data_IF_294687001295
#
_entry.id   IF_294687001295
#
_cell.length_a   1.000
_cell.length_b   1.000
_cell.length_c   1.000
_cell.angle_alpha   90.00
_cell.angle_beta   90.00
_cell.angle_gamma   90.00
#
_symmetry.space_group_name_H-M   'P 1'
#
loop_
_entity.id
_entity.type
_entity.pdbx_description
1 polymer ?
#
# COMPACT_ATOMS: atom_id res chain seq x y z
N UNK A 1 27.32 48.47 6.46
CA UNK A 1 26.89 47.25 6.28
C UNK A 1 26.85 46.11 6.58
N UNK A 2 26.66 45.94 8.16
CA UNK A 2 26.35 45.25 9.03
C UNK A 2 24.77 44.67 9.12
N UNK A 3 23.77 45.70 8.97
CA UNK A 3 22.78 45.86 9.01
C UNK A 3 21.96 44.76 7.36
N UNK A 4 22.47 44.75 6.22
CA UNK A 4 22.48 43.21 5.33
C UNK A 4 22.90 42.11 5.25
N UNK A 5 23.97 41.76 6.41
CA UNK A 5 24.44 40.54 6.76
C UNK A 5 23.56 40.22 7.43
N UNK A 6 22.88 41.40 8.33
CA UNK A 6 22.07 40.20 9.60
C UNK A 6 20.62 40.15 8.74
N UNK A 7 19.87 40.68 7.82
CA UNK A 7 19.06 40.58 7.05
C UNK A 7 19.02 39.35 6.33
N UNK A 8 20.09 39.00 6.04
CA UNK A 8 20.61 38.16 5.05
C UNK A 8 20.38 36.57 5.68
N UNK A 9 21.11 36.94 7.02
CA UNK A 9 21.23 35.83 8.25
C UNK A 9 19.71 35.15 8.79
N UNK A 10 19.30 35.99 8.90
CA UNK A 10 17.79 35.74 9.06
C UNK A 10 16.82 35.38 8.10
N UNK A 11 16.86 35.95 6.82
CA UNK A 11 16.50 35.18 5.83
C UNK A 11 16.47 33.66 5.80
N UNK A 12 17.85 33.72 5.85
CA UNK A 12 18.66 31.94 5.58
C UNK A 12 17.97 31.20 6.46
N UNK A 13 17.54 31.43 7.73
CA UNK A 13 17.52 30.54 8.87
C UNK A 13 15.88 30.65 8.67
N UNK A 14 15.25 31.42 7.99
CA UNK A 14 13.73 31.09 7.56
C UNK A 14 13.22 30.17 6.80
N UNK A 15 14.28 30.25 5.77
CA UNK A 15 14.29 29.78 5.14
C UNK A 15 14.89 28.04 5.69
N UNK A 16 15.92 28.06 5.87
CA UNK A 16 16.07 26.62 6.69
C UNK A 16 14.94 26.38 7.23
N UNK A 17 14.34 26.88 8.03
CA UNK A 17 13.32 26.33 9.02
C UNK A 17 12.40 25.78 8.44
N UNK A 18 11.93 26.45 6.63
CA UNK A 18 10.62 25.92 5.55
C UNK A 18 11.33 24.96 5.28
N UNK A 19 12.49 24.74 5.09
CA UNK A 19 13.31 23.23 4.36
C UNK A 19 13.08 22.08 5.23
N UNK A 20 13.39 22.45 6.84
CA UNK A 20 13.28 21.52 7.86
C UNK A 20 11.76 21.22 7.91
N UNK A 21 10.80 21.66 7.97
CA UNK A 21 9.51 21.65 8.11
C UNK A 21 9.19 20.73 7.01
N UNK A 22 9.16 21.06 5.25
CA UNK A 22 9.20 19.88 4.45
C UNK A 22 10.02 18.74 3.99
N UNK A 23 10.96 18.50 5.27
CA UNK A 23 11.58 17.26 4.72
C UNK A 23 10.75 16.83 5.60
N UNK A 24 10.61 16.76 7.37
CA UNK A 24 9.83 16.33 8.10
C UNK A 24 8.26 16.08 7.13
N UNK A 25 7.51 16.63 7.11
CA UNK A 25 6.33 16.06 6.13
C UNK A 25 6.40 15.08 5.31
N UNK A 26 7.66 15.15 4.29
CA UNK A 26 8.14 13.99 3.51
C UNK A 26 8.09 12.94 3.67
N UNK A 27 9.34 12.94 5.14
CA UNK A 27 9.91 11.50 5.94
C UNK A 27 7.67 11.14 6.33
N UNK A 28 7.22 11.50 6.67
CA UNK A 28 6.37 11.00 7.35
C UNK A 28 4.86 10.75 6.32
N UNK A 29 4.99 11.25 5.22
CA UNK A 29 4.82 10.67 3.92
C UNK A 29 5.43 9.34 3.59
N UNK A 30 6.50 9.31 3.40
CA UNK A 30 7.28 7.81 3.11
C UNK A 30 6.56 7.17 3.83
N UNK A 31 7.17 7.05 5.18
CA UNK A 31 6.45 6.15 6.42
C UNK A 31 5.04 5.86 5.80
N UNK A 32 4.15 6.44 5.61
CA UNK A 32 2.81 6.34 5.33
C UNK A 32 2.94 5.36 4.34
N UNK A 33 3.36 5.41 3.15
CA UNK A 33 3.87 4.67 2.01
C UNK A 33 4.36 3.57 2.21
N UNK A 34 5.29 3.13 2.89
CA UNK A 34 6.03 2.26 3.15
C UNK A 34 5.34 1.06 3.89
N UNK A 35 4.23 1.71 4.71
CA UNK A 35 3.36 0.73 5.14
C UNK A 35 2.61 0.30 4.48
N UNK A 36 1.70 1.28 3.90
CA UNK A 36 0.82 0.56 2.52
C UNK A 36 1.29 0.02 1.67
N UNK A 37 2.38 -0.08 1.07
CA UNK A 37 3.39 -1.30 0.47
C UNK A 37 3.42 -2.46 1.07
N UNK A 38 4.03 -2.54 2.03
CA UNK A 38 4.09 -3.59 3.22
C UNK A 38 2.97 -4.25 3.30
N UNK A 39 1.54 -3.53 3.34
CA UNK A 39 0.41 -4.12 3.95
C UNK A 39 -0.41 -4.84 2.45
N UNK A 40 -0.02 -4.09 1.27
CA UNK A 40 -0.26 -4.52 0.09
C UNK A 40 0.66 -5.94 -0.31
N UNK A 41 1.65 -6.19 -0.19
CA UNK A 41 2.62 -7.10 -0.18
C UNK A 41 2.18 -8.53 0.13
N UNK A 42 1.88 -8.17 1.69
CA UNK A 42 1.12 -9.04 2.74
C UNK A 42 -0.02 -9.63 2.19
N UNK A 43 -1.34 -8.33 1.74
CA UNK A 43 -2.13 -9.16 1.03
C UNK A 43 -2.32 -9.50 -0.36
N UNK A 44 -1.55 -9.47 -0.99
CA UNK A 44 -0.86 -10.30 -2.70
C UNK A 44 -0.50 -11.52 -2.01
N UNK A 45 0.79 -11.92 -0.91
CA UNK A 45 0.81 -13.18 -0.31
C UNK A 45 -0.16 -13.77 0.05
N UNK A 46 -1.30 -13.32 1.03
CA UNK A 46 -2.29 -14.01 1.26
C UNK A 46 -3.17 -14.81 0.09
N UNK A 47 -3.43 -13.94 -0.61
CA UNK A 47 -4.22 -13.83 -2.15
C UNK A 47 -3.29 -15.38 -2.74
N UNK A 48 -1.74 -15.37 -2.59
CA UNK A 48 -1.51 -16.63 -3.87
C UNK A 48 -1.48 -17.45 -2.70
N UNK A 49 -1.37 -17.69 -1.56
CA UNK A 49 -1.29 -18.71 -0.49
C UNK A 49 -3.07 -19.51 -0.66
N UNK A 50 -3.85 -18.66 -0.77
CA UNK A 50 -4.90 -19.08 -0.56
C UNK A 50 -5.38 -19.89 -1.83
N UNK A 51 -4.98 -19.40 -3.05
CA UNK A 51 -4.85 -19.71 -4.24
C UNK A 51 -4.60 -21.04 -4.37
N UNK A 52 -3.18 -21.57 -3.75
CA UNK A 52 -2.82 -22.15 -3.72
C UNK A 52 -3.56 -23.41 -2.82
N UNK A 53 -4.18 -23.10 -1.78
CA UNK A 53 -4.72 -23.73 -0.49
C UNK A 53 -5.87 -24.24 -1.11
N UNK A 54 -6.50 -23.84 -2.13
CA UNK A 54 -7.88 -23.96 -3.06
C UNK A 54 -7.68 -24.68 -3.71
N UNK A 55 -6.13 -24.99 -4.65
CA UNK A 55 -6.56 -25.98 -6.10
C UNK A 55 -6.18 -27.48 -5.18
N UNK A 56 -5.84 -27.39 -4.22
CA UNK A 56 -5.89 -28.82 -3.22
C UNK A 56 -7.77 -29.66 -3.20
N UNK A 57 -8.57 -29.00 -3.33
CA UNK A 57 -9.73 -28.83 -3.20
C UNK A 57 -10.43 -29.12 -4.92
N UNK A 58 -11.72 -29.84 -5.36
CA UNK A 58 -12.29 -30.70 -6.45
C UNK A 58 -13.18 -29.15 -6.65
N UNK A 59 -13.27 -28.95 -8.01
CA UNK A 59 -14.06 -27.48 -8.65
C UNK A 59 -15.74 -27.16 -7.93
N UNK A 60 -16.14 -28.53 -7.41
CA UNK A 60 -17.32 -28.73 -6.84
C UNK A 60 -17.44 -28.70 -5.52
N UNK A 61 -16.29 -28.30 -4.92
CA UNK A 61 -16.47 -28.00 -3.53
C UNK A 61 -17.25 -26.87 -3.36
N UNK A 62 -17.65 -26.79 -1.66
CA UNK A 62 -18.50 -25.88 -1.40
C UNK A 62 -17.41 -24.29 -0.95
N UNK A 63 -17.04 -23.26 -1.83
CA UNK A 63 -16.47 -22.05 -1.54
C UNK A 63 -17.41 -21.53 -0.98
N UNK A 64 -16.97 -20.70 -0.08
CA UNK A 64 -17.28 -19.10 1.05
C UNK A 64 -16.79 -17.88 0.56
N UNK A 65 -17.36 -16.65 0.21
CA UNK A 65 -16.94 -15.33 0.25
C UNK A 65 -17.39 -14.76 1.14
N UNK A 66 -16.59 -14.17 1.94
CA UNK A 66 -16.82 -13.01 2.69
C UNK A 66 -17.19 -11.51 2.38
N UNK A 67 -18.36 -11.17 2.36
CA UNK A 67 -18.95 -10.08 2.22
C UNK A 67 -19.17 -8.98 3.55
N UNK A 68 -18.42 -8.26 3.85
CA UNK A 68 -18.49 -7.70 5.09
C UNK A 68 -18.64 -8.63 6.15
N UNK A 69 -20.24 -9.02 7.11
CA UNK A 69 -20.10 -9.68 8.39
C UNK A 69 -20.58 -10.92 7.86
N UNK A 70 -21.17 -11.25 6.60
CA UNK A 70 -21.81 -12.22 5.97
C UNK A 70 -20.74 -13.58 5.13
N UNK A 71 -20.93 -14.92 5.52
CA UNK A 71 -19.87 -15.69 4.34
C UNK A 71 -21.41 -15.95 3.15
N UNK A 72 -21.02 -15.85 2.02
CA UNK A 72 -21.60 -16.24 1.01
C UNK A 72 -21.33 -17.46 -0.04
N UNK A 73 -22.09 -18.48 -0.34
CA UNK A 73 -21.48 -19.68 -1.29
C UNK A 73 -21.29 -19.29 -2.47
N UNK A 74 -20.19 -19.27 -3.19
CA UNK A 74 -19.82 -18.77 -4.47
C UNK A 74 -18.77 -20.24 -5.25
N UNK A 75 -18.87 -20.06 -6.45
CA UNK A 75 -18.33 -21.39 -7.24
C UNK A 75 -16.52 -21.43 -6.84
N UNK A 76 -16.23 -21.98 -6.91
CA UNK A 76 -14.67 -22.16 -6.42
C UNK A 76 -13.84 -21.35 -7.45
N UNK A 77 -14.19 -21.60 -8.81
CA UNK A 77 -13.80 -20.87 -10.04
C UNK A 77 -13.74 -19.27 -9.67
N UNK A 78 -14.71 -18.83 -9.22
CA UNK A 78 -14.67 -17.30 -8.85
C UNK A 78 -14.66 -16.90 -8.06
N UNK A 79 -14.13 -17.79 -6.86
CA UNK A 79 -13.53 -17.67 -5.61
C UNK A 79 -11.83 -17.26 -5.74
N UNK A 80 -11.27 -18.00 -6.94
CA UNK A 80 -9.83 -17.96 -7.22
C UNK A 80 -10.01 -16.70 -7.87
N UNK A 81 -10.91 -16.38 -8.62
CA UNK A 81 -10.75 -15.12 -9.81
C UNK A 81 -10.67 -13.94 -9.38
N UNK A 82 -11.48 -13.87 -8.10
CA UNK A 82 -11.46 -12.82 -6.90
C UNK A 82 -10.13 -12.46 -6.15
N UNK A 83 -10.15 -13.28 -6.29
CA UNK A 83 -8.47 -13.48 -5.12
C UNK A 83 -7.83 -13.06 -6.49
N UNK A 84 -7.48 -13.70 -7.29
CA UNK A 84 -6.20 -13.66 -8.09
C UNK A 84 -6.49 -11.87 -8.67
N UNK A 85 -7.88 -11.03 -8.98
CA UNK A 85 -8.48 -9.88 -9.99
C UNK A 85 -7.45 -9.07 -8.46
N UNK A 86 -8.36 -9.77 -6.69
CA UNK A 86 -7.61 -8.86 -5.80
C UNK A 86 -6.08 -8.23 -6.00
N UNK A 87 -5.38 -9.66 -6.49
CA UNK A 87 -3.95 -9.92 -6.33
C UNK A 87 -3.37 -8.84 -7.07
N UNK A 88 -3.90 -8.88 -8.37
CA UNK A 88 -3.19 -7.94 -9.44
C UNK A 88 -3.26 -6.75 -9.45
N UNK A 89 -4.87 -6.13 -8.94
CA UNK A 89 -4.89 -4.82 -8.29
C UNK A 89 -4.17 -4.29 -7.51
N UNK A 90 -3.55 -4.90 -6.50
CA UNK A 90 -2.70 -4.65 -5.54
C UNK A 90 -1.42 -4.30 -6.01
N UNK A 91 -0.94 -5.26 -7.22
CA UNK A 91 -0.02 -5.10 -8.24
C UNK A 91 0.39 -3.74 -8.56
N UNK A 92 -0.93 -3.81 -9.54
CA UNK A 92 -1.48 -2.53 -10.55
C UNK A 92 -0.86 -0.62 -9.20
N UNK A 93 -1.58 -1.17 -8.22
CA UNK A 93 -1.51 0.04 -7.31
C UNK A 93 -0.07 0.34 -6.46
N UNK A 94 1.06 -0.52 -6.48
CA UNK A 94 2.38 -0.48 -5.95
C UNK A 94 2.94 0.45 -6.71
N UNK A 95 3.68 1.27 -6.56
CA UNK A 95 5.10 2.73 -7.64
C UNK A 95 5.39 1.16 -8.24
N UNK A 96 5.34 2.05 -9.65
CA UNK A 96 6.41 1.52 -10.72
C UNK A 96 7.42 1.00 -9.99
N UNK A 97 8.30 1.50 -9.52
CA UNK A 97 9.61 0.86 -9.27
C UNK A 97 9.36 -0.50 -8.24
N UNK A 98 8.62 -0.43 -7.62
CA UNK A 98 8.31 -1.80 -6.62
C UNK A 98 7.48 -2.95 -7.14
N UNK A 99 7.09 -2.56 -8.98
CA UNK A 99 6.59 -4.12 -9.46
C UNK A 99 7.72 -4.53 -10.12
#
# INVERSE_FOLDING_TARGET
NIFHTLEAVQTAQDNIGKVAQRVQMLEDQEYKLVQKVQQAKLRIRRCGVTVQALSDYPDDAKAFTQVGKMFIQSPMKDCVADLNSTAQGLIEDLPKWLR
#
